data_IF_511217350245
#
_entry.id   IF_511217350245
#
_cell.length_a   1.000
_cell.length_b   1.000
_cell.length_c   1.000
_cell.angle_alpha   90.00
_cell.angle_beta   90.00
_cell.angle_gamma   90.00
#
_symmetry.space_group_name_H-M   'P 1'
#
loop_
_entity.id
_entity.type
_entity.pdbx_description
1 polymer ?
#
# COMPACT_ATOMS: atom_id res chain seq x y z
N UNK A 1 43.36 -10.74 35.98
CA UNK A 1 41.97 -11.05 36.22
C UNK A 1 41.17 -10.12 35.54
N UNK A 2 40.89 -8.67 35.29
CA UNK A 2 39.98 -7.95 35.12
C UNK A 2 40.08 -7.59 33.89
N UNK A 3 41.25 -7.50 33.18
CA UNK A 3 40.87 -8.09 30.91
C UNK A 3 39.94 -8.82 30.62
N UNK A 4 40.23 -10.54 31.48
CA UNK A 4 39.42 -11.53 31.15
C UNK A 4 37.65 -11.17 31.62
N UNK A 5 37.55 -10.26 32.47
CA UNK A 5 35.84 -10.17 32.70
C UNK A 5 35.97 -9.24 31.62
N UNK A 6 36.29 -8.32 31.88
CA UNK A 6 35.91 -7.22 30.51
C UNK A 6 35.36 -8.00 29.22
N UNK A 7 36.36 -8.90 28.73
CA UNK A 7 36.79 -9.54 26.96
C UNK A 7 35.08 -10.37 27.45
N UNK A 8 34.73 -11.16 28.49
CA UNK A 8 33.60 -11.87 28.65
C UNK A 8 32.15 -11.27 28.65
N UNK A 9 32.23 -10.15 29.06
CA UNK A 9 31.30 -9.33 29.27
C UNK A 9 30.71 -8.73 28.07
N UNK A 10 31.78 -8.26 27.47
CA UNK A 10 31.63 -7.74 25.71
C UNK A 10 31.66 -9.24 24.98
N UNK A 11 31.55 -9.97 24.90
CA UNK A 11 31.06 -11.30 23.88
C UNK A 11 29.89 -11.35 24.38
N UNK A 12 29.23 -11.56 25.70
CA UNK A 12 27.81 -11.83 26.29
C UNK A 12 27.30 -10.72 25.63
N UNK A 13 26.98 -9.27 26.07
CA UNK A 13 26.41 -8.35 25.29
C UNK A 13 26.45 -8.68 23.83
N UNK A 14 27.90 -8.96 23.01
CA UNK A 14 27.72 -8.88 21.47
C UNK A 14 26.93 -9.70 20.97
N UNK A 15 26.85 -11.30 21.80
CA UNK A 15 25.70 -12.58 21.32
C UNK A 15 24.37 -12.10 22.26
N UNK A 16 24.32 -12.00 23.09
CA UNK A 16 22.78 -11.39 23.56
C UNK A 16 21.84 -10.44 23.26
N UNK A 17 22.72 -9.19 22.48
CA UNK A 17 22.13 -8.62 21.55
C UNK A 17 21.41 -8.53 20.57
N UNK A 18 21.57 -9.55 19.27
CA UNK A 18 21.08 -10.13 18.11
C UNK A 18 20.11 -10.70 18.77
N UNK A 19 20.19 -12.03 19.69
CA UNK A 19 19.28 -12.51 20.35
C UNK A 19 18.20 -12.08 20.66
N UNK A 20 18.15 -11.03 21.20
CA UNK A 20 16.92 -9.91 22.08
C UNK A 20 16.57 -9.15 20.97
N UNK A 21 17.04 -8.74 20.25
CA UNK A 21 16.96 -7.66 19.25
C UNK A 21 15.56 -8.75 18.32
N UNK A 22 16.00 -9.98 17.77
CA UNK A 22 15.51 -10.95 17.19
C UNK A 22 14.01 -11.45 17.67
N UNK A 23 14.34 -11.81 19.30
CA UNK A 23 13.26 -12.12 20.21
C UNK A 23 12.17 -10.82 20.47
N UNK A 24 12.29 -10.13 20.67
CA UNK A 24 11.44 -8.49 20.36
C UNK A 24 11.08 -8.07 19.12
N UNK A 25 11.48 -8.68 17.87
CA UNK A 25 10.88 -8.29 16.45
C UNK A 25 9.78 -9.89 15.95
N UNK A 26 10.33 -10.87 17.05
CA UNK A 26 9.20 -11.95 16.87
C UNK A 26 8.35 -12.06 17.62
N UNK A 27 8.28 -11.38 19.04
CA UNK A 27 7.41 -11.24 19.75
C UNK A 27 6.71 -10.04 19.78
N UNK A 28 6.89 -9.41 18.28
CA UNK A 28 6.24 -7.74 18.57
C UNK A 28 4.69 -8.48 18.00
N UNK A 29 3.90 -7.94 18.26
CA UNK A 29 2.32 -8.19 18.37
C UNK A 29 2.42 -7.64 16.78
N UNK A 30 2.08 -8.76 15.68
CA UNK A 30 1.31 -8.61 14.45
C UNK A 30 -0.16 -7.43 14.76
N UNK A 31 0.13 -6.44 13.78
CA UNK A 31 -1.36 -5.70 13.75
C UNK A 31 -2.40 -6.86 13.28
N UNK A 32 -3.84 -6.61 14.01
CA UNK A 32 -4.72 -6.95 13.92
C UNK A 32 -5.34 -6.87 13.08
N UNK A 33 -5.45 -7.72 12.01
CA UNK A 33 -6.79 -7.26 10.84
C UNK A 33 -8.26 -6.55 10.95
N UNK A 34 -7.65 -5.70 11.11
CA UNK A 34 -9.35 -4.66 11.31
C UNK A 34 -9.95 -4.30 10.46
N UNK A 35 -9.82 -4.87 9.05
CA UNK A 35 -10.43 -5.17 7.74
C UNK A 35 -11.75 -5.56 8.13
N UNK A 36 -12.98 -4.47 7.78
CA UNK A 36 -13.68 -5.17 7.89
C UNK A 36 -14.83 -6.05 6.91
N UNK A 37 -15.32 -7.36 7.02
CA UNK A 37 -15.42 -8.26 6.47
C UNK A 37 -16.16 -7.97 5.12
N UNK A 38 -17.04 -6.83 5.34
CA UNK A 38 -18.06 -6.76 4.29
C UNK A 38 -17.28 -6.37 2.46
N UNK A 39 -16.06 -5.32 3.28
CA UNK A 39 -14.59 -4.94 1.66
C UNK A 39 -14.44 -6.25 1.22
N UNK A 40 -14.15 -7.31 1.72
CA UNK A 40 -13.85 -8.52 1.17
C UNK A 40 -14.33 -9.34 0.36
N UNK A 41 -15.57 -9.37 0.17
CA UNK A 41 -17.06 -9.88 0.01
C UNK A 41 -16.72 -10.37 -1.74
N UNK A 42 -16.57 -11.38 -1.58
CA UNK A 42 -15.89 -12.01 -3.52
C UNK A 42 -15.10 -11.65 -3.94
N UNK A 43 -14.95 -11.79 -5.26
CA UNK A 43 -13.84 -11.79 -5.94
C UNK A 43 -13.92 -10.22 -6.84
N UNK A 44 -12.68 -9.34 -6.44
CA UNK A 44 -12.36 -8.15 -6.89
C UNK A 44 -12.27 -8.14 -8.23
N UNK A 45 -11.36 -9.64 -8.74
CA UNK A 45 -11.04 -9.49 -10.01
C UNK A 45 -11.87 -9.58 -11.53
N UNK A 46 -13.26 -10.23 -10.97
CA UNK A 46 -14.53 -10.11 -12.19
C UNK A 46 -15.05 -8.98 -12.41
N UNK A 47 -14.65 -8.10 -11.51
CA UNK A 47 -15.16 -6.34 -11.73
C UNK A 47 -14.41 -5.45 -13.23
N UNK A 48 -15.36 -5.05 -13.93
CA UNK A 48 -15.12 -4.05 -15.10
C UNK A 48 -14.94 -2.73 -13.61
N UNK A 49 -13.29 -2.36 -14.45
CA UNK A 49 -12.58 -1.23 -13.82
C UNK A 49 -12.59 0.01 -14.79
N UNK A 50 -13.27 -0.17 -15.81
CA UNK A 50 -13.79 1.06 -16.78
C UNK A 50 -14.81 1.57 -16.62
N UNK A 51 -16.09 1.28 -15.82
CA UNK A 51 -17.08 1.06 -15.34
C UNK A 51 -16.98 1.90 -14.01
N UNK A 52 -16.22 3.34 -13.97
CA UNK A 52 -16.10 3.85 -12.87
C UNK A 52 -17.15 4.56 -11.97
N UNK A 53 -17.55 4.85 -10.63
CA UNK A 53 -18.72 5.53 -10.12
C UNK A 53 -18.53 7.19 -10.40
N UNK A 54 -19.60 7.76 -10.98
CA UNK A 54 -19.66 8.76 -10.72
C UNK A 54 -19.04 9.56 -9.29
N UNK A 55 -18.49 10.63 -8.96
CA UNK A 55 -18.30 11.40 -7.83
C UNK A 55 -19.23 12.40 -8.08
N UNK A 56 -20.63 12.45 -7.72
CA UNK A 56 -21.48 13.09 -7.39
C UNK A 56 -22.02 13.51 -6.54
N UNK A 57 -21.71 13.51 -5.09
CA UNK A 57 -21.78 13.03 -3.94
C UNK A 57 -23.50 12.53 -3.36
N UNK A 58 -23.70 11.56 -4.39
CA UNK A 58 -25.15 10.90 -4.34
C UNK A 58 -25.14 9.87 -3.45
N UNK A 59 -23.82 9.26 -2.87
CA UNK A 59 -23.85 7.68 -2.19
C UNK A 59 -23.32 7.98 -0.69
N UNK A 60 -22.17 7.08 0.01
CA UNK A 60 -21.32 7.55 0.81
C UNK A 60 -20.40 8.26 0.71
N UNK A 61 -20.02 9.08 1.85
CA UNK A 61 -18.93 10.21 1.67
C UNK A 61 -17.29 8.68 2.15
N UNK A 62 -16.43 9.23 1.96
CA UNK A 62 -15.01 8.54 2.42
C UNK A 62 -14.95 8.46 3.86
N UNK A 63 -15.51 9.28 4.59
CA UNK A 63 -15.61 9.38 6.38
C UNK A 63 -16.37 7.42 6.47
N UNK A 64 -17.53 7.54 5.72
CA UNK A 64 -18.27 6.50 5.78
C UNK A 64 -18.02 5.14 5.96
N UNK A 65 -16.74 5.02 5.14
CA UNK A 65 -16.24 3.79 5.03
C UNK A 65 -14.98 3.31 5.84
N UNK A 66 -14.95 2.63 6.82
CA UNK A 66 -13.86 2.33 7.55
C UNK A 66 -12.50 2.35 6.89
N UNK A 67 -11.57 2.77 7.53
CA UNK A 67 -10.08 2.29 6.28
C UNK A 67 -9.57 0.82 6.18
N UNK A 68 -9.38 0.58 5.43
CA UNK A 68 -8.60 -0.78 4.96
C UNK A 68 -7.41 -1.39 5.19
N UNK A 69 -7.14 -2.42 5.80
CA UNK A 69 -5.79 -3.00 6.23
C UNK A 69 -5.02 -3.98 5.43
N UNK A 70 -3.99 -3.92 4.83
CA UNK A 70 -3.55 -5.77 4.13
C UNK A 70 -3.89 -6.42 5.25
N UNK A 71 -4.51 -7.97 4.66
CA UNK A 71 -4.94 -8.39 5.45
C UNK A 71 -3.80 -9.81 5.44
N UNK A 72 -3.28 -10.01 6.93
CA UNK A 72 -2.27 -10.97 7.71
C UNK A 72 -1.07 -10.23 6.98
N UNK A 73 -0.30 -11.11 5.40
CA UNK A 73 0.24 -10.85 5.15
C UNK A 73 0.79 -10.02 3.63
N UNK A 74 -0.50 -9.84 3.30
CA UNK A 74 -0.94 -9.63 1.66
C UNK A 74 -2.40 -10.20 1.38
N UNK A 75 -3.34 -9.81 0.82
CA UNK A 75 -4.05 -10.79 0.29
C UNK A 75 -3.48 -11.83 -0.33
N UNK A 76 -4.84 -12.53 -0.26
CA UNK A 76 -5.03 -14.32 -1.18
C UNK A 76 -5.56 -14.00 -2.85
N UNK A 77 -6.93 -13.31 -2.57
CA UNK A 77 -7.68 -13.10 -3.50
C UNK A 77 -7.51 -11.88 -3.71
N UNK A 78 -7.80 -11.38 -5.20
CA UNK A 78 -7.76 -9.38 -5.03
C UNK A 78 -8.89 -8.86 -4.68
N UNK A 79 -8.91 -8.03 -4.01
CA UNK A 79 -10.07 -7.68 -3.16
C UNK A 79 -10.98 -6.38 -4.09
N UNK A 80 -12.27 -6.83 -3.49
CA UNK A 80 -13.13 -5.84 -4.19
C UNK A 80 -12.77 -4.03 -3.72
N UNK A 81 -13.57 -3.91 -4.43
CA UNK A 81 -13.01 -1.96 -4.43
C UNK A 81 -13.63 -1.50 -2.53
N UNK A 82 -12.33 -1.29 -2.26
CA UNK A 82 -12.62 -0.41 -0.99
C UNK A 82 -14.27 0.44 -0.69
N UNK A 83 -13.25 1.57 -1.53
CA UNK A 83 -14.40 2.92 -1.80
C UNK A 83 -15.28 2.54 -2.26
N UNK A 84 -16.10 1.30 -2.47
CA UNK A 84 -17.46 0.85 -2.99
C UNK A 84 -18.44 1.49 -2.70
N UNK A 85 -19.27 2.23 -3.32
CA UNK A 85 -20.68 2.95 -3.03
C UNK A 85 -20.29 4.65 -2.41
N UNK A 86 -18.66 4.99 -2.12
CA UNK A 86 -18.55 6.04 -2.18
C UNK A 86 -18.49 7.04 -3.88
N UNK A 87 -19.22 8.05 -3.24
CA UNK A 87 -19.67 9.15 -4.77
C UNK A 87 -18.97 10.68 -3.86
N UNK A 88 -18.12 11.04 -3.00
CA UNK A 88 -17.81 12.34 -2.89
C UNK A 88 -17.04 12.84 -3.57
N UNK A 89 -17.14 14.01 -4.08
CA UNK A 89 -16.13 14.81 -4.71
C UNK A 89 -14.68 14.62 -4.32
N UNK A 90 -13.82 14.46 -5.42
CA UNK A 90 -12.18 14.92 -4.97
C UNK A 90 -12.21 16.83 -4.26
N UNK A 91 -11.28 16.15 -3.67
CA UNK A 91 -10.69 17.81 -3.30
C UNK A 91 -10.36 18.85 -4.63
N UNK A 92 -10.50 19.80 -3.92
CA UNK A 92 -9.46 20.95 -5.38
C UNK A 92 -8.07 20.27 -4.96
N UNK A 93 -7.59 20.76 -6.27
CA UNK A 93 -6.19 20.67 -6.49
C UNK A 93 -5.96 18.93 -6.97
N UNK A 94 -6.98 18.12 -6.59
CA UNK A 94 -6.61 16.81 -6.86
C UNK A 94 -6.79 16.14 -8.48
N UNK A 95 -5.93 15.28 -8.87
CA UNK A 95 -6.15 14.27 -10.05
C UNK A 95 -7.06 13.32 -10.40
N UNK A 96 -8.27 13.09 -10.83
CA UNK A 96 -8.74 12.11 -10.89
C UNK A 96 -7.37 10.76 -11.60
N UNK A 97 -6.91 10.29 -10.97
CA UNK A 97 -6.27 8.79 -11.29
C UNK A 97 -7.20 7.77 -10.78
N UNK A 98 -8.24 7.70 -10.93
CA UNK A 98 -8.98 6.18 -10.53
C UNK A 98 -8.90 5.12 -11.52
N UNK A 99 -8.63 3.90 -11.34
CA UNK A 99 -8.83 2.71 -12.51
C UNK A 99 -8.04 1.83 -12.04
N UNK A 100 -7.84 0.95 -13.08
CA UNK A 100 -6.71 -0.14 -13.16
C UNK A 100 -6.11 0.15 -13.85
N UNK A 101 -4.42 -0.43 -13.87
CA UNK A 101 -3.22 0.51 -14.21
C UNK A 101 -2.50 -1.05 -14.30
N UNK A 102 -1.86 -0.77 -15.61
CA UNK A 102 -1.12 -1.95 -16.07
C UNK A 102 0.37 -1.39 -16.75
N UNK A 103 1.59 -1.62 -16.04
CA UNK A 103 2.89 -1.45 -16.42
C UNK A 103 3.09 -1.65 -17.51
N UNK A 104 3.40 -0.26 -18.59
CA UNK A 104 4.26 -0.45 -19.65
C UNK A 104 5.67 -0.36 -20.01
N UNK A 105 6.57 -0.02 -18.12
CA UNK A 105 7.70 0.10 -18.42
C UNK A 105 8.40 -1.69 -18.25
N UNK A 106 9.32 -1.75 -19.28
CA UNK A 106 9.99 -3.22 -19.36
C UNK A 106 11.18 -3.78 -18.01
N UNK A 107 10.74 -2.39 -17.00
CA UNK A 107 12.03 -3.13 -16.01
C UNK A 107 10.88 -3.24 -14.54
N UNK A 108 9.54 -3.39 -14.40
CA UNK A 108 8.71 -3.73 -14.16
C UNK A 108 7.26 -4.20 -14.86
N UNK A 109 7.50 -5.35 -15.77
CA UNK A 109 6.43 -5.84 -16.65
C UNK A 109 5.32 -6.63 -15.56
N UNK A 110 4.28 -6.59 -16.18
CA UNK A 110 3.07 -7.33 -15.44
C UNK A 110 2.84 -6.67 -13.69
N UNK A 111 2.96 -5.19 -13.72
CA UNK A 111 3.01 -5.26 -11.97
C UNK A 111 1.38 -4.57 -12.84
N UNK A 112 0.51 -4.55 -11.84
CA UNK A 112 -0.89 -4.09 -11.96
C UNK A 112 -1.37 -3.19 -10.68
N UNK A 113 -1.37 -2.01 -10.64
CA UNK A 113 -1.80 -1.10 -9.63
C UNK A 113 -3.89 -0.78 -9.81
N UNK A 114 -4.74 -1.07 -8.80
CA UNK A 114 -5.97 -0.67 -8.78
C UNK A 114 -5.69 0.78 -7.54
N UNK A 115 -6.49 1.68 -8.63
CA UNK A 115 -6.29 3.08 -7.96
C UNK A 115 -7.80 3.40 -7.61
N UNK A 116 -8.10 3.79 -5.87
CA UNK A 116 -9.22 4.54 -6.27
C UNK A 116 -9.22 5.87 -5.15
N UNK A 117 -10.42 6.48 -5.71
CA UNK A 117 -10.26 7.87 -5.16
C UNK A 117 -11.66 7.99 -4.65
N UNK A 118 -12.07 8.87 -3.71
CA UNK A 118 -13.40 9.11 -2.80
C UNK A 118 -13.14 10.64 -2.23
N UNK A 119 -13.61 11.59 -2.07
CA UNK A 119 -13.31 12.55 -0.93
C UNK A 119 -11.62 12.49 -1.11
N UNK A 120 -11.01 13.10 0.20
CA UNK A 120 -9.87 13.56 0.49
C UNK A 120 -9.04 11.52 0.74
N UNK A 121 -9.40 10.88 -0.14
CA UNK A 121 -9.20 9.57 0.12
C UNK A 121 -8.68 8.61 -0.95
N UNK A 122 -7.77 7.86 -0.68
CA UNK A 122 -6.83 7.26 -1.99
C UNK A 122 -6.64 5.85 -1.67
N UNK A 123 -7.07 5.27 -2.34
CA UNK A 123 -6.71 3.34 -1.73
C UNK A 123 -5.85 2.95 -3.14
N UNK A 124 -4.77 1.92 -2.85
CA UNK A 124 -4.09 1.52 -3.76
C UNK A 124 -3.84 0.43 -3.26
N UNK A 125 -4.23 -0.48 -4.74
CA UNK A 125 -4.10 -1.88 -4.59
C UNK A 125 -3.25 -2.26 -5.42
N UNK A 126 -2.22 -3.29 -4.43
CA UNK A 126 -1.32 -3.84 -5.39
C UNK A 126 -0.19 -4.74 -5.05
N UNK A 127 0.52 -5.22 -5.58
CA UNK A 127 1.45 -6.56 -4.64
C UNK A 127 1.31 -6.80 -3.34
N UNK A 128 -0.31 -7.55 -3.26
CA UNK A 128 -0.93 -8.33 -2.44
C UNK A 128 -0.84 -7.12 -1.01
N UNK A 129 -0.87 -6.23 -1.30
CA UNK A 129 -1.10 -4.55 -0.52
C UNK A 129 -2.54 -4.13 -0.49
N UNK A 130 -3.25 -3.44 0.29
CA UNK A 130 -4.05 -2.24 0.52
C UNK A 130 -2.84 -1.29 1.61
N UNK A 131 -3.00 -0.10 0.43
CA UNK A 131 -2.57 1.42 0.55
C UNK A 131 -3.93 2.08 0.83
N UNK A 132 -4.11 2.16 1.88
CA UNK A 132 -5.39 3.21 2.03
C UNK A 132 -4.75 4.65 2.70
N UNK A 133 -5.28 5.71 2.03
CA UNK A 133 -4.30 7.14 2.42
C UNK A 133 -5.52 7.85 2.71
N UNK A 134 -5.27 9.10 3.63
CA UNK A 134 -6.22 10.25 3.71
C UNK A 134 -4.97 11.16 2.95
N UNK A 135 -5.45 12.42 2.47
CA UNK A 135 -4.58 13.19 1.39
C UNK A 135 -4.33 14.17 2.58
N UNK A 136 -4.78 14.72 3.81
CA UNK A 136 -4.87 15.74 4.61
C UNK A 136 -3.50 15.70 5.38
N UNK A 137 -2.64 14.63 5.02
CA UNK A 137 -1.53 14.58 5.78
C UNK A 137 -1.16 13.80 7.38
N UNK A 138 -2.43 13.95 7.93
CA UNK A 138 -2.23 13.64 9.51
C UNK A 138 -2.47 11.88 8.82
N UNK A 139 -3.25 11.68 7.98
CA UNK A 139 -3.34 10.22 8.05
C UNK A 139 -2.49 8.93 7.70
N UNK A 140 -2.53 7.57 8.51
CA UNK A 140 -1.41 7.08 8.04
C UNK A 140 -2.04 5.80 7.39
N UNK A 141 -1.13 5.42 6.61
CA UNK A 141 -1.18 3.93 6.16
C UNK A 141 -0.75 3.08 6.70
N UNK A 142 -1.65 2.03 7.51
CA UNK A 142 -0.75 0.92 8.28
C UNK A 142 -0.48 -0.40 6.96
N UNK A 143 0.49 0.00 6.22
CA UNK A 143 0.70 -1.46 5.57
C UNK A 143 2.09 -2.29 6.07
N UNK A 144 1.93 -3.60 5.89
CA UNK A 144 3.04 -4.57 6.27
C UNK A 144 4.32 -4.20 5.95
N UNK A 145 5.02 -3.90 6.35
CA UNK A 145 6.36 -3.58 6.25
C UNK A 145 7.34 -4.66 5.53
N UNK A 146 8.09 -4.47 4.55
CA UNK A 146 9.29 -5.70 4.01
C UNK A 146 10.25 -5.37 4.67
N UNK A 147 10.94 -6.00 5.51
CA UNK A 147 12.43 -5.79 6.19
C UNK A 147 13.18 -6.98 5.75
N UNK A 148 13.28 -7.35 4.69
CA UNK A 148 13.86 -8.29 4.09
C UNK A 148 12.68 -9.46 4.45
N UNK A 149 13.54 -10.64 3.34
CA UNK A 149 12.33 -12.09 3.20
C UNK A 149 11.79 -12.68 4.46
N UNK A 150 12.42 -12.38 5.52
CA UNK A 150 11.57 -13.05 6.84
C UNK A 150 10.86 -12.36 7.71
N UNK A 151 11.06 -10.96 7.50
CA UNK A 151 10.73 -10.09 8.59
C UNK A 151 9.32 -9.45 7.70
N UNK A 152 9.13 -10.16 6.91
CA UNK A 152 7.68 -9.70 6.08
C UNK A 152 6.35 -9.47 7.11
N UNK A 153 5.76 -9.12 7.17
CA UNK A 153 4.32 -8.63 7.98
C UNK A 153 5.03 -8.58 9.64
N UNK A 154 5.85 -8.36 9.79
CA UNK A 154 6.18 -8.10 11.31
C UNK A 154 5.91 -6.66 11.83
N UNK A 155 6.12 -5.95 10.84
CA UNK A 155 5.97 -4.45 11.19
C UNK A 155 4.95 -4.01 10.22
N UNK A 156 4.48 -2.85 10.53
CA UNK A 156 3.60 -2.03 9.46
C UNK A 156 4.52 -0.57 9.03
N UNK A 157 4.24 -0.09 8.31
CA UNK A 157 4.92 1.17 7.87
C UNK A 157 3.93 2.12 8.46
N UNK A 158 3.85 3.51 8.34
CA UNK A 158 3.66 4.38 8.31
C UNK A 158 3.40 5.30 7.17
N UNK A 159 2.58 5.77 6.55
CA UNK A 159 2.63 6.77 5.27
C UNK A 159 1.53 8.00 5.46
N UNK A 160 2.26 9.09 4.89
CA UNK A 160 1.17 10.39 4.68
C UNK A 160 1.26 10.64 3.33
N UNK A 161 -0.43 11.09 2.87
CA UNK A 161 -0.27 11.15 1.53
C UNK A 161 -1.25 12.43 1.36
N UNK A 162 -0.20 13.40 0.18
CA UNK A 162 -0.78 14.77 0.19
C UNK A 162 -0.80 15.04 -1.70
N UNK A 163 -1.69 16.15 -1.97
CA UNK A 163 -2.05 16.13 -3.13
C UNK A 163 -1.03 17.87 -3.61
N UNK A 164 -0.07 17.40 -4.34
CA UNK A 164 0.46 18.99 -4.97
C UNK A 164 0.69 19.07 -6.48
N UNK A 165 0.48 20.00 -7.02
CA UNK A 165 0.35 20.35 -8.05
C UNK A 165 0.12 19.05 -9.04
N UNK A 166 -1.30 18.34 -8.72
CA UNK A 166 -1.91 17.72 -9.24
C UNK A 166 -1.33 16.22 -8.62
N UNK A 167 -0.22 16.19 -8.47
CA UNK A 167 0.80 14.90 -8.17
C UNK A 167 0.12 14.32 -6.98
N UNK A 168 0.35 13.01 -6.52
CA UNK A 168 -0.13 12.58 -4.77
C UNK A 168 0.96 12.26 -4.76
N UNK A 169 1.23 12.76 -3.87
CA UNK A 169 2.87 12.68 -2.94
C UNK A 169 2.70 11.90 -1.69
N UNK A 170 3.23 10.70 -1.38
CA UNK A 170 3.11 9.73 -0.43
C UNK A 170 4.83 10.15 0.50
N UNK A 171 4.63 9.82 1.54
CA UNK A 171 5.80 10.10 2.14
C UNK A 171 5.90 9.04 3.84
N UNK A 172 6.66 8.00 3.39
CA UNK A 172 7.15 7.24 4.81
C UNK A 172 7.56 8.11 6.19
N UNK A 173 6.88 7.49 7.42
CA UNK A 173 7.25 8.09 8.95
C UNK A 173 7.37 9.94 8.33
N UNK A 174 6.51 10.69 7.76
CA UNK A 174 6.51 11.91 7.84
C UNK A 174 7.91 12.30 7.04
N UNK A 175 8.74 11.82 6.51
CA UNK A 175 10.63 11.83 5.91
C UNK A 175 9.72 12.79 4.55
N UNK A 176 10.82 12.51 3.69
CA UNK A 176 10.33 13.29 1.75
C UNK A 176 9.68 12.19 1.22
N UNK A 177 9.11 12.87 0.26
CA UNK A 177 8.19 12.28 -0.89
C UNK A 177 9.03 10.83 -1.43
N UNK A 178 8.68 9.87 -1.11
CA UNK A 178 9.02 8.57 -1.65
C UNK A 178 8.56 8.22 -2.70
N UNK A 179 7.33 8.44 -3.06
CA UNK A 179 6.44 8.34 -4.18
C UNK A 179 5.57 9.18 -4.58
N UNK A 180 5.17 9.34 -5.80
CA UNK A 180 4.70 10.46 -6.95
C UNK A 180 3.58 9.47 -7.70
N UNK A 181 2.28 10.05 -7.54
CA UNK A 181 1.44 9.09 -8.88
C UNK A 181 0.80 10.07 -9.16
N UNK A 182 0.89 10.39 -10.90
CA UNK A 182 -0.21 11.47 -11.24
C UNK A 182 -0.27 10.68 -12.70
N UNK A 183 -1.58 11.64 -13.92
CA UNK A 183 -1.40 10.73 -15.14
C UNK A 183 -0.77 12.31 -16.34
N UNK A 184 -0.40 12.02 -16.61
CA UNK A 184 0.31 12.83 -17.76
C UNK A 184 0.18 12.60 -19.22
N UNK A 185 -0.29 13.23 -19.98
CA UNK A 185 -0.85 13.14 -22.00
C UNK A 185 -1.70 11.43 -21.73
N UNK A 186 -2.32 11.24 -20.55
CA UNK A 186 -2.97 10.24 -20.40
C UNK A 186 -2.62 8.83 -20.34
N UNK A 187 -1.36 8.95 -19.52
CA UNK A 187 -0.49 7.82 -19.04
C UNK A 187 -0.05 8.18 -17.61
N UNK A 188 -0.51 6.99 -17.15
CA UNK A 188 -0.45 7.05 -15.47
C UNK A 188 0.74 6.94 -15.48
N UNK A 189 1.82 7.85 -14.07
CA UNK A 189 2.96 7.98 -13.80
C UNK A 189 3.27 7.30 -12.59
N UNK A 190 3.99 6.35 -12.21
CA UNK A 190 4.43 5.79 -10.81
C UNK A 190 5.78 6.26 -10.48
N UNK A 191 6.54 7.18 -9.89
CA UNK A 191 7.89 7.13 -9.43
C UNK A 191 8.03 7.11 -8.43
N UNK A 192 8.84 5.95 -8.08
CA UNK A 192 9.56 5.14 -7.23
C UNK A 192 10.89 5.20 -6.89
N UNK A 193 11.44 5.24 -5.94
CA UNK A 193 13.17 5.73 -5.75
C UNK A 193 14.28 4.54 -5.67
N UNK A 194 13.13 3.51 -5.53
CA UNK A 194 14.14 2.09 -6.15
C UNK A 194 13.45 1.52 -7.14
N UNK A 195 12.51 1.88 -7.65
CA UNK A 195 12.17 0.83 -9.29
C UNK A 195 12.27 2.34 -10.30
N UNK A 196 12.66 3.16 -10.16
CA UNK A 196 12.42 4.52 -10.97
C UNK A 196 10.83 4.97 -11.48
N UNK A 197 11.17 4.85 -12.79
CA UNK A 197 9.50 5.89 -13.31
C UNK A 197 8.78 5.02 -13.94
N UNK A 198 7.94 4.13 -13.04
CA UNK A 198 6.89 3.39 -14.03
C UNK A 198 5.93 3.88 -14.75
N UNK A 199 5.63 4.07 -16.12
CA UNK A 199 4.07 4.08 -17.17
C UNK A 199 3.44 2.91 -16.85
N UNK A 200 2.41 3.33 -16.85
CA UNK A 200 1.12 2.46 -17.05
C UNK A 200 -0.06 3.20 -17.86
N UNK A 201 -0.37 1.60 -18.82
CA UNK A 201 -1.69 1.92 -19.26
C UNK A 201 -3.15 1.63 -18.41
N UNK A 202 -4.18 2.46 -19.06
CA UNK A 202 -5.45 1.31 -18.40
C UNK A 202 -6.02 0.67 -18.48
N UNK A 203 -6.06 -0.60 -17.88
CA UNK A 203 -7.12 -1.87 -18.13
C UNK A 203 -8.32 -2.05 -17.61
N UNK A 204 -9.23 -2.50 -18.08
CA UNK A 204 -10.83 -2.61 -17.60
C UNK A 204 -10.53 -4.06 -16.86
N UNK A 205 -10.09 -4.88 -17.04
CA UNK A 205 -10.02 -6.39 -16.20
C UNK A 205 -8.90 -6.21 -15.38
N UNK A 206 -8.88 -7.54 -14.37
CA UNK A 206 -7.87 -7.84 -13.82
C UNK A 206 -6.76 -9.10 -14.29
N UNK A 207 -5.46 -9.05 -14.75
CA UNK A 207 -5.10 -10.11 -15.38
C UNK A 207 -4.86 -11.24 -14.51
N UNK A 208 -4.92 -12.32 -15.26
CA UNK A 208 -4.96 -13.70 -14.28
C UNK A 208 -3.57 -13.55 -13.55
N UNK A 209 -2.51 -13.28 -13.58
CA UNK A 209 -1.12 -13.56 -13.06
C UNK A 209 -1.62 -12.19 -12.13
N UNK A 210 -2.32 -11.56 -11.50
CA UNK A 210 -2.47 -10.26 -10.36
C UNK A 210 -4.39 -10.52 -9.90
N UNK A 211 -4.69 -12.00 -10.09
CA UNK A 211 -5.63 -12.19 -9.61
C UNK A 211 -5.51 -12.81 -8.32
N UNK A 212 -4.32 -13.22 -7.93
CA UNK A 212 -3.86 -13.90 -6.25
C UNK A 212 -2.71 -13.21 -6.34
N UNK A 213 -1.91 -12.95 -4.85
CA UNK A 213 -0.94 -12.97 -4.77
C UNK A 213 -0.51 -14.02 -3.83
N UNK A 214 0.44 -14.81 -4.57
CA UNK A 214 1.84 -15.86 -4.08
C UNK A 214 2.74 -15.24 -3.62
N UNK A 215 2.87 -15.43 -2.06
CA UNK A 215 4.47 -14.96 -1.51
C UNK A 215 5.29 -15.62 -1.98
N UNK A 216 5.40 -16.44 -2.10
CA UNK A 216 6.78 -17.12 -2.90
C UNK A 216 7.62 -16.52 -3.87
N UNK A 217 6.92 -15.47 -4.44
CA UNK A 217 7.33 -15.03 -5.39
C UNK A 217 7.79 -13.29 -4.68
N UNK A 218 7.45 -13.00 -4.07
CA UNK A 218 7.49 -11.56 -3.14
C UNK A 218 9.04 -11.52 -3.17
N UNK A 219 9.51 -10.53 -4.04
CA UNK A 219 11.25 -10.49 -3.50
C UNK A 219 11.61 -9.55 -2.61
#
# INVERSE_FOLDING_TARGET
MAMKKRILIILAVLLSTPVLLFLTLWLYPRPADTTPAWVFQGDGAELDYCDLPVLDGSGLTAEDIPQAFTPGCGYTTYPQPILRGCTEPLPEGAQDIRGLWQSITPELPDHVERIEQCGDRVVVTAFGLIHDHATDMLSNDVSPMQIGPWLFCMRTSQATAIWKDKQLHQKLFGGPTVVKRYIEDGVYKWEHPKVGDVEMKRICKVPEHARSFDRSHAL
#
